data_IF_835386778171
#
_entry.id   IF_835386778171
#
_cell.length_a   1.000
_cell.length_b   1.000
_cell.length_c   1.000
_cell.angle_alpha   90.00
_cell.angle_beta   90.00
_cell.angle_gamma   90.00
#
_symmetry.space_group_name_H-M   'P 1'
#
loop_
_entity.id
_entity.type
_entity.pdbx_description
1 polymer ?
#
# COMPACT_ATOMS: atom_id res chain seq x y z
N UNK A 1 3.25 -11.37 12.40
CA UNK A 1 2.14 -12.11 12.66
C UNK A 1 0.75 -11.59 11.59
N UNK A 2 -0.47 -12.20 11.63
CA UNK A 2 -1.69 -11.62 10.77
C UNK A 2 -2.51 -10.98 11.49
N UNK A 3 -2.42 -10.88 12.42
CA UNK A 3 -3.85 -10.00 13.39
C UNK A 3 -3.25 -8.64 12.94
N UNK A 4 -4.21 -7.58 12.69
CA UNK A 4 -4.23 -6.16 12.62
C UNK A 4 -3.46 -5.49 13.80
N UNK A 5 -2.67 -5.91 14.65
CA UNK A 5 -1.99 -5.17 15.55
C UNK A 5 -0.26 -5.65 15.74
N UNK A 6 0.03 -6.87 14.87
CA UNK A 6 1.19 -7.35 14.15
C UNK A 6 1.71 -7.17 12.82
N UNK A 7 2.95 -6.90 12.58
CA UNK A 7 3.26 -6.30 11.14
C UNK A 7 4.39 -8.16 11.20
N UNK A 8 4.05 -8.27 9.83
CA UNK A 8 4.95 -9.27 9.49
C UNK A 8 5.61 -8.91 8.25
N UNK A 9 7.15 -9.25 8.07
CA UNK A 9 7.74 -8.28 7.01
C UNK A 9 7.54 -6.79 6.62
N UNK A 10 7.46 -5.92 7.46
CA UNK A 10 7.22 -4.40 7.11
C UNK A 10 8.39 -4.53 6.09
N UNK A 11 8.57 -2.99 4.75
CA UNK A 11 9.03 -3.26 3.98
C UNK A 11 9.10 -1.77 3.78
N UNK A 12 7.79 -1.19 3.03
CA UNK A 12 7.87 0.31 2.69
C UNK A 12 6.91 1.17 3.98
N UNK A 13 7.46 2.46 4.40
CA UNK A 13 6.87 3.05 5.33
C UNK A 13 7.12 4.71 4.43
N UNK A 14 5.29 5.20 4.82
CA UNK A 14 4.71 6.36 4.33
C UNK A 14 4.63 7.35 5.43
N UNK A 15 4.44 8.69 5.86
CA UNK A 15 4.44 9.32 6.81
C UNK A 15 3.36 10.68 6.65
N UNK A 16 2.47 10.64 6.78
CA UNK A 16 1.47 11.88 6.04
C UNK A 16 1.43 12.67 7.38
N UNK A 17 1.73 14.10 6.46
CA UNK A 17 1.32 15.52 7.35
C UNK A 17 0.25 15.24 8.90
N UNK A 18 -0.71 14.44 8.33
CA UNK A 18 -1.77 14.64 9.78
C UNK A 18 -1.24 13.33 10.42
N UNK A 19 -0.24 12.85 10.21
CA UNK A 19 0.56 12.28 11.31
C UNK A 19 -0.02 10.63 11.24
N UNK A 20 -0.92 10.31 9.75
CA UNK A 20 -0.96 8.96 9.27
C UNK A 20 0.58 8.10 9.12
N UNK A 21 0.70 7.12 9.65
CA UNK A 21 1.44 6.13 8.79
C UNK A 21 1.23 5.03 8.31
N UNK A 22 1.58 4.79 7.05
CA UNK A 22 1.29 3.82 6.06
C UNK A 22 2.20 2.68 6.25
N UNK A 23 2.20 1.32 5.98
CA UNK A 23 3.24 0.66 6.15
C UNK A 23 2.90 -0.75 5.23
N UNK A 24 3.84 -1.29 4.20
CA UNK A 24 3.55 -2.80 3.40
C UNK A 24 3.89 -3.66 4.01
N UNK A 25 3.08 -4.69 4.18
CA UNK A 25 3.94 -6.15 4.86
C UNK A 25 3.96 -7.04 3.42
N UNK A 26 5.19 -7.34 3.44
CA UNK A 26 5.81 -8.18 2.46
C UNK A 26 5.00 -9.32 2.02
N UNK A 27 5.03 -10.01 3.92
CA UNK A 27 4.44 -11.45 3.65
C UNK A 27 3.21 -11.64 4.08
N UNK A 28 2.68 -10.48 4.49
CA UNK A 28 1.14 -10.62 4.62
C UNK A 28 0.44 -10.10 3.66
N UNK A 29 1.03 -9.28 2.39
CA UNK A 29 0.77 -8.99 0.98
C UNK A 29 -0.98 -8.06 1.38
N UNK A 30 -0.36 -6.95 1.87
CA UNK A 30 -1.12 -5.95 2.30
C UNK A 30 -0.31 -4.48 3.12
N UNK A 31 -1.36 -3.80 2.97
CA UNK A 31 -0.98 -2.30 3.51
C UNK A 31 -1.82 -1.83 4.65
N UNK A 32 -1.17 -1.48 5.87
CA UNK A 32 -1.81 -1.10 6.96
C UNK A 32 -1.66 0.35 7.01
N UNK A 33 -2.57 1.29 7.65
CA UNK A 33 -2.69 1.84 8.24
C UNK A 33 -2.52 2.30 9.93
N UNK A 34 -2.09 3.54 10.26
CA UNK A 34 -1.98 3.35 11.53
C UNK A 34 -1.85 5.37 11.76
N UNK A 35 -2.17 5.33 13.24
CA UNK A 35 -2.13 6.73 13.87
C UNK A 35 -0.90 6.88 14.17
N UNK A 36 -0.07 8.05 14.28
CA UNK A 36 0.98 8.03 14.60
C UNK A 36 0.84 7.86 16.31
N UNK A 37 1.97 6.70 16.84
CA UNK A 37 1.81 6.64 18.60
C UNK A 37 0.25 5.92 18.80
N UNK A 38 -0.64 5.43 17.59
CA UNK A 38 -1.08 3.75 18.13
C UNK A 38 -0.10 2.49 17.39
N UNK A 39 -0.58 2.10 18.47
CA UNK A 39 0.31 0.68 18.40
C UNK A 39 -0.34 -0.56 18.01
N UNK A 40 -2.01 -0.42 18.58
CA UNK A 40 -2.99 -1.27 18.99
C UNK A 40 -4.52 -1.67 17.63
N UNK A 41 -4.41 -0.47 17.19
CA UNK A 41 -5.50 0.16 16.18
C UNK A 41 -4.84 -0.10 14.68
N UNK A 42 -3.77 -0.81 14.24
CA UNK A 42 -4.15 -0.82 12.78
C UNK A 42 -5.21 -0.92 11.85
N UNK A 43 -5.12 -0.96 10.66
CA UNK A 43 -6.42 -1.13 9.78
C UNK A 43 -5.65 -1.50 8.50
N UNK A 44 -6.29 -2.34 7.79
CA UNK A 44 -5.62 -3.29 6.27
C UNK A 44 -5.89 -1.49 5.60
N UNK A 45 -5.84 -1.07 4.66
CA UNK A 45 -5.76 0.03 3.48
C UNK A 45 -6.16 -0.78 2.75
N UNK A 46 -5.20 -1.67 2.10
CA UNK A 46 -5.30 -1.94 0.57
C UNK A 46 -4.93 -3.73 0.60
N UNK A 47 -5.34 -4.58 -0.37
CA UNK A 47 -5.06 -5.66 0.27
C UNK A 47 -5.37 -6.63 0.97
N UNK A 48 -4.99 -7.56 1.60
CA UNK A 48 -5.06 -8.21 2.74
C UNK A 48 -6.16 -9.48 2.22
N UNK A 49 -6.88 -9.43 0.82
CA UNK A 49 -7.47 -10.83 0.03
C UNK A 49 -6.60 -12.09 -0.71
N UNK A 50 -5.38 -12.12 0.43
CA UNK A 50 -4.75 -12.88 0.00
C UNK A 50 -3.38 -12.61 -0.36
N UNK A 51 -2.49 -13.57 -1.06
CA UNK A 51 -1.54 -13.40 -2.33
C UNK A 51 -2.30 -13.44 -3.62
N UNK A 52 -1.85 -12.44 -4.60
CA UNK A 52 -2.37 -13.31 -6.15
C UNK A 52 -2.36 -11.71 -6.69
N UNK A 53 -2.37 -12.14 -8.18
CA UNK A 53 -2.66 -10.65 -9.23
C UNK A 53 -3.89 -10.20 -9.23
N UNK A 54 -5.15 -10.78 -8.62
CA UNK A 54 -6.22 -10.07 -8.36
C UNK A 54 -6.48 -8.76 -8.11
N UNK A 55 -6.96 -7.75 -8.92
CA UNK A 55 -7.59 -6.53 -8.03
C UNK A 55 -8.00 -5.85 -7.42
N UNK A 56 -8.44 -6.61 -6.19
CA UNK A 56 -8.30 -6.95 -4.61
C UNK A 56 -7.13 -7.65 -4.27
N UNK A 57 -6.31 -7.69 -4.86
CA UNK A 57 -5.08 -8.69 -4.08
C UNK A 57 -4.15 -7.87 -4.06
N UNK A 58 -2.95 -8.32 -3.61
CA UNK A 58 -1.55 -7.91 -3.87
C UNK A 58 -0.85 -8.96 -3.83
N UNK A 59 0.81 -8.76 -4.00
CA UNK A 59 2.20 -10.23 -3.78
C UNK A 59 3.06 -9.37 -3.24
N UNK A 60 3.80 -9.43 -2.22
CA UNK A 60 5.01 -8.90 -1.79
C UNK A 60 5.01 -6.68 -2.02
N UNK A 61 3.81 -6.35 -1.53
CA UNK A 61 4.02 -5.17 -1.98
C UNK A 61 5.52 -4.57 -1.13
N UNK A 62 6.19 -3.53 -1.80
CA UNK A 62 7.67 -3.28 -1.45
C UNK A 62 7.37 -1.90 -0.65
N UNK A 63 6.45 -0.97 -1.08
CA UNK A 63 6.48 0.19 -1.18
C UNK A 63 5.40 0.92 -0.97
N UNK A 64 4.85 2.41 -0.82
CA UNK A 64 3.72 3.10 -0.97
C UNK A 64 3.91 4.25 -0.60
N UNK A 65 3.03 5.20 -1.40
CA UNK A 65 2.90 6.53 -1.29
C UNK A 65 1.18 7.31 -1.24
N UNK A 66 1.17 8.39 -0.62
CA UNK A 66 -0.40 8.91 -1.31
C UNK A 66 -0.64 10.03 -2.09
N UNK A 67 -1.13 9.79 -2.98
CA UNK A 67 -1.63 10.74 -3.93
C UNK A 67 -2.75 11.89 -3.05
N UNK A 68 -2.07 13.01 -2.98
CA UNK A 68 -3.27 13.54 -1.92
C UNK A 68 -4.08 14.41 -2.82
N UNK A 69 -4.05 14.32 -4.12
CA UNK A 69 -5.14 15.16 -4.97
C UNK A 69 -6.28 14.55 -5.03
N UNK A 70 -5.86 12.75 -5.36
CA UNK A 70 -7.05 11.83 -6.17
C UNK A 70 -7.47 11.37 -4.61
N UNK A 71 -7.03 11.36 -3.45
CA UNK A 71 -7.20 10.86 -2.19
C UNK A 71 -7.01 9.13 -2.58
N UNK A 72 -5.64 8.74 -3.30
CA UNK A 72 -5.17 7.33 -3.40
C UNK A 72 -4.32 7.08 -2.86
N UNK A 73 -3.76 5.58 -2.58
CA UNK A 73 -2.38 5.32 -2.23
C UNK A 73 -1.78 4.39 -3.67
N UNK A 74 -0.46 4.91 -4.01
CA UNK A 74 0.13 4.19 -4.74
C UNK A 74 1.37 2.78 -4.32
N UNK A 75 1.38 2.39 -4.95
CA UNK A 75 1.52 0.87 -4.26
C UNK A 75 2.26 0.07 -5.30
N UNK A 76 3.60 -0.38 -4.57
CA UNK A 76 4.98 -1.19 -5.79
C UNK A 76 4.42 -2.69 -5.43
N UNK A 77 3.76 -3.21 -5.99
CA UNK A 77 3.03 -4.59 -5.61
C UNK A 77 4.22 -5.77 -6.40
N UNK A 78 5.14 -5.87 -5.85
CA UNK A 78 6.70 -5.89 -6.51
C UNK A 78 6.62 -7.16 -7.16
N UNK A 79 6.28 -8.64 -6.56
CA UNK A 79 6.45 -9.99 -6.77
C UNK A 79 5.39 -10.21 -8.07
N UNK A 80 4.25 -9.24 -8.17
CA UNK A 80 3.33 -8.78 -9.50
C UNK A 80 4.07 -8.32 -10.69
N UNK A 81 4.89 -7.68 -10.36
CA UNK A 81 5.38 -6.84 -11.53
C UNK A 81 5.02 -5.17 -11.95
N UNK A 82 3.79 -5.30 -11.23
CA UNK A 82 2.97 -3.10 -11.37
C UNK A 82 3.33 -2.69 -9.89
N UNK A 83 2.64 -1.47 -10.57
CA UNK A 83 2.75 -0.57 -9.58
C UNK A 83 0.43 -0.08 -9.76
N UNK A 84 0.19 -0.26 -8.59
CA UNK A 84 -1.26 -0.43 -8.49
C UNK A 84 -1.74 1.16 -7.63
N UNK A 85 -2.61 1.86 -7.87
CA UNK A 85 -3.72 2.60 -7.62
C UNK A 85 -4.25 2.15 -6.55
N UNK A 86 -4.65 2.61 -5.27
CA UNK A 86 -5.67 2.25 -4.67
C UNK A 86 -6.59 3.40 -4.27
N UNK A 87 -8.11 3.63 -4.56
CA UNK A 87 -8.83 4.64 -3.77
C UNK A 87 -8.94 4.53 -2.19
N UNK A 88 -8.81 5.75 -1.31
CA UNK A 88 -9.11 5.59 -0.11
C UNK A 88 -10.64 6.34 0.26
N UNK A 89 -11.04 6.42 -0.90
CA UNK A 89 -12.67 6.45 -0.76
C UNK A 89 -13.26 5.42 -0.07
N UNK A 90 -14.40 5.28 0.43
CA UNK A 90 -15.65 4.55 1.34
C UNK A 90 -16.00 3.56 0.39
N UNK A 91 -16.14 2.40 0.18
CA UNK A 91 -16.32 1.17 -0.45
C UNK A 91 -15.69 0.82 -1.77
N UNK A 92 -14.14 1.77 -1.50
CA UNK A 92 -13.25 0.70 -2.66
C UNK A 92 -13.16 -0.68 -2.30
N UNK A 93 -12.71 -2.09 -3.28
CA UNK A 93 -12.45 -2.87 -2.75
C UNK A 93 -11.21 -3.56 -3.76
N UNK A 94 -10.85 -2.82 -4.58
CA UNK A 94 -10.04 -2.94 -5.51
C UNK A 94 -8.90 -2.12 -5.69
N UNK A 95 -7.49 -2.17 -6.42
CA UNK A 95 -6.85 -1.30 -7.00
C UNK A 95 -7.15 -1.13 -8.58
N UNK A 96 -6.20 -0.55 -9.13
CA UNK A 96 -6.22 -0.13 -10.59
C UNK A 96 -4.82 -0.19 -10.93
N UNK A 97 -4.22 -1.00 -12.39
CA UNK A 97 -3.11 -1.29 -12.86
C UNK A 97 -2.33 0.56 -13.17
N UNK A 98 -1.45 1.12 -13.25
CA UNK A 98 -0.99 2.02 -13.35
C UNK A 98 0.28 2.30 -13.87
N UNK A 99 1.17 0.95 -13.83
CA UNK A 99 2.19 0.40 -14.80
C UNK A 99 2.57 -1.16 -14.66
N UNK A 100 2.91 -1.71 -15.43
CA UNK A 100 2.49 -3.28 -15.33
C UNK A 100 4.09 -3.57 -16.17
N UNK A 101 4.38 -5.00 -15.93
CA UNK A 101 5.68 -5.52 -16.52
C UNK A 101 6.87 -4.58 -16.16
N UNK A 102 7.17 -4.34 -15.07
CA UNK A 102 8.56 -4.05 -14.19
C UNK A 102 8.82 -4.34 -13.04
N UNK A 103 10.16 -4.00 -12.54
CA UNK A 103 10.38 -5.10 -11.43
C UNK A 103 10.48 -3.73 -10.53
N UNK A 104 9.37 -3.40 -9.44
CA UNK A 104 9.32 -2.34 -8.52
C UNK A 104 9.64 -2.69 -7.36
N UNK A 105 10.75 -1.43 -6.51
CA UNK A 105 10.67 -1.66 -5.36
C UNK A 105 10.40 -0.55 -4.43
N UNK A 106 10.75 0.72 -5.24
CA UNK A 106 10.52 1.71 -4.55
C UNK A 106 9.66 2.64 -5.34
N UNK A 107 8.98 3.67 -4.69
CA UNK A 107 8.23 4.93 -5.35
C UNK A 107 9.01 6.00 -5.07
N UNK A 108 8.97 7.36 -5.90
CA UNK A 108 8.61 8.71 -5.67
C UNK A 108 8.02 8.78 -6.49
N UNK A 109 7.49 10.62 -6.24
CA UNK A 109 6.35 11.07 -7.14
C UNK A 109 7.44 12.35 -7.32
N UNK A 110 7.53 13.52 -8.56
CA UNK A 110 7.61 14.33 -8.57
C UNK A 110 6.46 15.34 -8.34
N UNK A 111 6.86 16.81 -8.58
CA UNK A 111 6.00 18.05 -7.98
C UNK A 111 4.35 17.40 -9.50
N UNK A 112 5.13 17.17 -10.35
CA UNK A 112 4.07 17.08 -11.52
C UNK A 112 3.10 15.37 -11.30
N UNK A 113 3.57 14.93 -10.04
CA UNK A 113 2.67 14.11 -10.11
C UNK A 113 3.36 12.45 -10.83
N UNK A 114 4.32 12.69 -11.72
CA UNK A 114 5.08 11.57 -12.40
C UNK A 114 5.72 10.53 -11.39
N UNK A 115 5.24 9.36 -11.45
CA UNK A 115 6.02 8.30 -10.54
C UNK A 115 7.66 7.63 -10.92
#
# INVERSE_FOLDING_TARGET
GSATNHLNFPCGLFVADNQTVLTTEYMNHRVMQWKNGDTTNGQVVAGGNGQGKGLNQLNGPTDVLIDKEIDSLIICDADNGRVVRWSRRSGTTQGEVLIDNINCYGLAVDEQRNL
#
